data_IF_804085432195
#
_entry.id   IF_804085432195
#
_cell.length_a   1.000
_cell.length_b   1.000
_cell.length_c   1.000
_cell.angle_alpha   90.00
_cell.angle_beta   90.00
_cell.angle_gamma   90.00
#
_symmetry.space_group_name_H-M   'P 1'
#
loop_
_entity.id
_entity.type
_entity.pdbx_description
1 polymer ?
#
# COMPACT_ATOMS: atom_id res chain seq x y z
N UNK A 1 -0.54 -0.91 -10.68
CA UNK A 1 0.72 -0.76 -9.94
C UNK A 1 0.52 0.18 -9.04
N UNK A 2 0.27 1.47 -9.08
CA UNK A 2 0.42 2.12 -8.16
C UNK A 2 -0.33 1.92 -6.37
N UNK A 3 -1.49 1.66 -6.16
CA UNK A 3 -1.74 0.92 -5.33
C UNK A 3 -1.22 -0.32 -4.66
N UNK A 4 -0.87 -1.13 -5.44
CA UNK A 4 0.03 -2.36 -4.74
C UNK A 4 1.67 -1.64 -4.69
N UNK A 5 2.24 -1.10 -5.07
CA UNK A 5 3.57 -0.23 -4.51
C UNK A 5 2.80 0.22 -3.06
N UNK A 6 2.34 1.08 -2.98
CA UNK A 6 1.65 2.15 -2.15
C UNK A 6 1.58 0.77 -0.79
N UNK A 7 0.86 -0.18 -1.17
CA UNK A 7 0.20 -1.06 0.00
C UNK A 7 1.79 -1.75 0.54
N UNK A 8 2.53 -2.48 -0.44
CA UNK A 8 3.74 -2.77 -0.33
C UNK A 8 4.48 -2.26 0.94
N UNK A 9 4.87 -0.61 0.51
CA UNK A 9 5.36 0.47 1.09
C UNK A 9 5.46 0.21 3.12
N UNK A 10 3.36 -0.12 2.90
CA UNK A 10 3.16 0.17 4.44
C UNK A 10 2.66 -1.37 5.13
N UNK A 11 3.07 -2.60 3.96
CA UNK A 11 2.59 -3.92 4.39
C UNK A 11 3.91 -4.13 5.34
N UNK A 12 5.21 -4.33 4.44
CA UNK A 12 6.32 -4.69 4.62
C UNK A 12 7.60 -3.49 4.32
N UNK A 13 7.28 -2.46 4.24
CA UNK A 13 8.85 -1.33 4.48
C UNK A 13 9.12 -1.34 3.20
N UNK A 14 8.70 -1.25 1.85
CA UNK A 14 9.44 -1.14 0.54
C UNK A 14 9.49 0.45 0.15
N UNK A 15 9.48 0.42 -0.85
CA UNK A 15 9.18 2.08 -1.87
C UNK A 15 8.18 1.87 -3.08
N UNK A 16 7.25 3.00 -2.78
CA UNK A 16 6.26 3.38 -3.45
C UNK A 16 6.56 3.35 -5.22
N UNK A 17 7.76 3.41 -5.78
CA UNK A 17 8.62 3.94 -7.03
C UNK A 17 7.68 2.83 -8.16
N UNK A 18 7.22 3.49 -8.89
CA UNK A 18 6.30 3.12 -10.39
C UNK A 18 7.35 3.30 -11.97
N UNK A 19 7.25 2.71 -12.60
CA UNK A 19 7.83 3.03 -14.06
C UNK A 19 7.07 3.77 -14.71
N UNK A 20 8.33 5.29 -15.20
CA UNK A 20 6.99 5.93 -15.84
C UNK A 20 6.46 5.37 -16.96
N UNK A 21 5.15 6.32 -17.31
CA UNK A 21 4.76 7.49 -17.40
C UNK A 21 4.00 7.70 -16.38
N UNK A 22 3.92 7.28 -15.73
CA UNK A 22 3.02 6.33 -14.22
C UNK A 22 3.93 7.06 -13.05
N UNK A 23 3.37 8.00 -12.20
CA UNK A 23 3.97 8.67 -11.04
C UNK A 23 3.14 7.77 -9.63
N UNK A 24 4.18 7.86 -8.47
CA UNK A 24 3.44 7.69 -7.44
C UNK A 24 1.99 8.45 -6.90
N UNK A 25 1.50 7.59 -6.03
CA UNK A 25 -0.01 8.11 -5.93
C UNK A 25 0.49 9.35 -4.75
N UNK A 26 -0.29 10.23 -4.65
CA UNK A 26 -0.23 12.05 -4.30
C UNK A 26 -1.76 12.46 -3.63
N UNK A 27 -1.51 13.59 -3.05
CA UNK A 27 -2.61 14.01 -2.36
C UNK A 27 -4.17 13.51 -1.84
N UNK A 28 -5.04 13.82 -2.14
CA UNK A 28 -6.38 13.02 -1.83
C UNK A 28 -6.20 11.53 -1.80
N UNK A 29 -6.07 10.85 -3.03
CA UNK A 29 -6.04 10.31 -3.64
C UNK A 29 -4.97 9.17 -2.58
N UNK A 30 -3.84 9.48 -2.25
CA UNK A 30 -2.76 8.40 -2.21
C UNK A 30 -3.29 8.84 -0.27
N UNK A 31 -4.03 9.66 0.40
CA UNK A 31 -4.59 9.47 1.97
C UNK A 31 -5.81 8.94 2.14
N UNK A 32 -6.21 8.64 0.31
CA UNK A 32 -7.63 7.26 0.61
C UNK A 32 -6.86 6.43 0.74
N UNK A 33 -5.97 6.13 0.01
CA UNK A 33 -5.67 4.33 -0.07
C UNK A 33 -4.83 4.25 1.10
N UNK A 34 -4.15 4.89 1.82
CA UNK A 34 -3.45 4.38 2.79
C UNK A 34 -4.33 4.47 3.79
N UNK A 35 -5.42 5.35 4.15
CA UNK A 35 -6.29 4.91 5.05
C UNK A 35 -6.95 3.25 4.71
N UNK A 36 -7.24 2.73 3.46
CA UNK A 36 -7.82 1.79 3.41
C UNK A 36 -7.00 0.40 3.93
N UNK A 37 -5.66 1.19 3.57
CA UNK A 37 -4.50 -0.19 3.48
C UNK A 37 -4.11 -0.59 5.30
N UNK A 38 -4.15 0.82 6.03
CA UNK A 38 -3.82 0.60 7.47
C UNK A 38 -4.93 -0.10 7.52
N UNK A 39 -6.56 0.47 8.08
CA UNK A 39 -7.78 0.14 7.95
C UNK A 39 -7.36 -1.76 8.18
N UNK A 40 -7.05 -2.29 6.70
CA UNK A 40 -7.06 -3.83 6.85
C UNK A 40 -6.06 -4.27 6.78
N UNK A 41 -4.62 -4.01 7.48
CA UNK A 41 -3.69 -4.55 7.87
C UNK A 41 -3.90 -4.22 9.42
N UNK A 42 -4.78 -3.69 10.39
CA UNK A 42 -5.04 -3.41 11.73
C UNK A 42 -6.08 -4.64 11.87
N UNK A 43 -7.03 -5.38 10.92
CA UNK A 43 -7.60 -5.72 10.83
C UNK A 43 -7.46 -7.54 10.01
N UNK A 44 -6.35 -7.96 9.92
CA UNK A 44 -5.25 -8.56 9.16
C UNK A 44 -5.13 -10.11 9.85
N UNK A 45 -5.76 -11.48 9.88
CA UNK A 45 -5.73 -12.21 10.86
C UNK A 45 -4.52 -12.79 10.52
N UNK A 46 -3.41 -13.48 11.55
CA UNK A 46 -2.35 -14.18 11.77
C UNK A 46 -3.08 -15.51 10.58
N UNK A 47 -2.09 -15.83 9.35
CA UNK A 47 -2.51 -17.30 9.11
C UNK A 47 -1.17 -18.07 9.84
N UNK A 48 -1.53 -19.37 9.62
CA UNK A 48 -1.27 -20.30 10.21
C UNK A 48 -0.21 -20.85 9.74
N UNK A 49 1.57 -21.09 10.27
CA UNK A 49 2.51 -21.43 9.84
C UNK A 49 2.30 -22.73 9.55
N UNK A 50 2.26 -23.08 7.61
CA UNK A 50 2.27 -25.04 8.24
C UNK A 50 3.76 -25.53 7.95
#
# INVERSE_FOLDING_TARGET
VQNIKLAEVLAIGTNDRVRMPRQPLSGERRKAVEKIVRDALAARPELPAF
#
